data_IF_168147575054
#
_entry.id   IF_168147575054
#
_cell.length_a   1.000
_cell.length_b   1.000
_cell.length_c   1.000
_cell.angle_alpha   90.00
_cell.angle_beta   90.00
_cell.angle_gamma   90.00
#
_symmetry.space_group_name_H-M   'P 1'
#
loop_
_entity.id
_entity.type
_entity.pdbx_description
1 polymer ?
#
# COMPACT_ATOMS: atom_id res chain seq x y z
N UNK A 1 16.70 15.80 -21.66
CA UNK A 1 15.28 16.55 -20.71
C UNK A 1 16.18 16.70 -19.25
N UNK A 2 15.32 17.70 -18.48
CA UNK A 2 15.72 18.11 -17.12
C UNK A 2 14.75 16.84 -16.29
N UNK A 3 15.34 16.32 -14.89
CA UNK A 3 14.83 15.62 -13.85
C UNK A 3 13.21 16.27 -13.56
N UNK A 4 13.06 17.88 -14.07
CA UNK A 4 11.52 18.27 -14.04
C UNK A 4 10.72 17.87 -14.74
N UNK A 5 11.18 17.69 -16.02
CA UNK A 5 10.54 17.23 -17.24
C UNK A 5 10.09 15.59 -17.36
N UNK A 6 10.92 14.72 -16.49
CA UNK A 6 10.44 13.60 -16.43
C UNK A 6 9.24 13.41 -15.09
N UNK A 7 9.12 14.30 -13.82
CA UNK A 7 8.12 14.21 -13.32
C UNK A 7 6.83 14.84 -13.92
N UNK A 8 6.85 15.54 -14.53
CA UNK A 8 5.79 15.87 -15.29
C UNK A 8 5.01 15.18 -16.42
N UNK A 9 5.93 14.06 -17.00
CA UNK A 9 5.45 13.21 -17.98
C UNK A 9 5.20 11.76 -17.00
N UNK A 10 6.14 11.40 -16.35
CA UNK A 10 5.47 10.29 -14.96
C UNK A 10 4.52 10.31 -14.21
N UNK A 11 3.97 11.77 -14.28
CA UNK A 11 2.42 12.43 -13.46
C UNK A 11 1.32 11.76 -14.32
N UNK A 12 1.50 11.23 -15.52
CA UNK A 12 0.62 11.06 -16.30
C UNK A 12 0.18 9.68 -16.45
N UNK A 13 0.68 9.07 -15.66
CA UNK A 13 0.54 7.25 -15.51
C UNK A 13 -0.59 7.28 -14.42
N UNK A 14 -1.57 6.92 -14.62
CA UNK A 14 -2.77 6.67 -13.74
C UNK A 14 -2.84 5.44 -12.68
N UNK A 15 -2.84 5.92 -11.83
CA UNK A 15 -2.54 4.89 -10.58
C UNK A 15 -3.97 4.51 -9.78
N UNK A 16 -3.94 3.45 -9.61
CA UNK A 16 -4.72 3.34 -8.17
C UNK A 16 -4.36 3.55 -7.13
N UNK A 17 -4.47 3.92 -5.82
CA UNK A 17 -4.50 4.35 -4.88
C UNK A 17 -4.72 3.16 -3.24
N UNK A 18 -4.33 2.93 -2.80
CA UNK A 18 -4.54 1.88 -1.55
C UNK A 18 -3.55 1.96 -0.41
N UNK A 19 -4.02 1.64 0.66
CA UNK A 19 -3.17 1.58 1.91
C UNK A 19 -2.64 0.26 2.11
N UNK A 20 -1.87 0.51 2.84
CA UNK A 20 -0.82 -1.11 2.23
C UNK A 20 -0.65 -0.98 4.04
N UNK A 21 -1.03 -2.24 4.63
CA UNK A 21 -0.79 -2.60 6.12
C UNK A 21 0.47 -3.96 6.17
N UNK A 22 0.95 -3.96 6.92
CA UNK A 22 2.00 -4.99 7.13
C UNK A 22 2.20 -4.86 8.82
N UNK A 23 3.10 -5.95 9.20
CA UNK A 23 3.26 -6.51 10.72
C UNK A 23 2.11 -7.34 10.99
N UNK A 24 2.36 -7.19 12.97
CA UNK A 24 1.12 -8.50 13.16
C UNK A 24 1.28 -8.18 14.77
N UNK A 25 0.90 -8.91 15.79
CA UNK A 25 1.14 -8.82 16.92
C UNK A 25 1.30 -7.78 17.93
N UNK A 26 1.07 -6.40 17.17
CA UNK A 26 0.80 -5.12 18.24
C UNK A 26 2.03 -4.36 17.75
N UNK A 27 2.77 -4.65 16.51
CA UNK A 27 4.14 -4.05 15.50
C UNK A 27 3.99 -4.00 14.44
N UNK A 28 2.59 -3.13 13.81
CA UNK A 28 2.03 -3.13 12.53
C UNK A 28 2.03 -1.24 11.89
N UNK A 29 2.25 -1.37 10.43
CA UNK A 29 2.27 -0.04 9.51
C UNK A 29 0.87 0.02 8.77
N UNK A 30 0.57 0.96 8.57
CA UNK A 30 -0.22 0.84 7.21
C UNK A 30 0.57 2.86 6.53
N UNK A 31 0.61 2.37 4.90
CA UNK A 31 1.10 3.33 4.36
C UNK A 31 0.47 3.36 2.62
N UNK A 32 0.05 4.72 2.28
CA UNK A 32 -0.76 4.95 1.33
C UNK A 32 0.23 4.95 0.07
N UNK A 33 -0.02 3.54 -0.83
CA UNK A 33 0.94 3.46 -2.03
C UNK A 33 -0.36 3.33 -3.38
N UNK A 34 0.52 4.06 -4.04
CA UNK A 34 -0.28 4.12 -5.66
C UNK A 34 0.80 3.21 -6.76
N UNK A 35 1.82 3.07 -6.52
CA UNK A 35 2.47 2.25 -7.31
C UNK A 35 2.31 0.39 -7.06
N UNK A 36 1.78 0.21 -7.85
CA UNK A 36 1.32 -1.25 -7.39
C UNK A 36 0.88 -1.89 -8.72
N UNK A 37 1.05 -3.17 -8.74
CA UNK A 37 0.78 -3.76 -10.51
C UNK A 37 0.49 -5.40 -9.84
N UNK A 38 -0.78 -5.61 -10.39
CA UNK A 38 -0.12 -7.78 -10.51
C UNK A 38 0.82 -7.75 -11.64
N UNK A 39 1.40 -8.67 -10.86
CA UNK A 39 2.78 -9.64 -11.51
C UNK A 39 2.67 -10.44 -11.95
N UNK A 40 1.92 -11.51 -11.68
CA UNK A 40 1.14 -12.82 -12.14
C UNK A 40 0.30 -13.39 -12.35
N UNK A 41 -0.22 -14.36 -12.58
CA UNK A 41 -1.22 -15.44 -12.29
C UNK A 41 -0.96 -16.47 -11.97
N UNK A 42 -0.33 -16.87 -11.69
CA UNK A 42 0.17 -18.43 -11.77
C UNK A 42 1.71 -18.47 -10.87
N UNK A 43 1.82 -18.53 -9.57
CA UNK A 43 1.02 -17.96 -8.86
C UNK A 43 0.19 -16.26 -8.58
N UNK A 44 -0.72 -16.57 -8.53
CA UNK A 44 -1.27 -14.99 -8.43
C UNK A 44 -0.15 -13.99 -7.43
N UNK A 45 0.03 -12.91 -8.20
CA UNK A 45 1.27 -12.16 -7.49
C UNK A 45 0.98 -10.43 -7.54
N UNK A 46 0.77 -9.71 -6.44
CA UNK A 46 0.93 -8.35 -6.59
C UNK A 46 2.65 -7.51 -5.72
N UNK A 47 3.02 -6.58 -6.53
CA UNK A 47 4.10 -5.95 -6.47
C UNK A 47 3.84 -4.57 -6.24
N UNK A 48 4.36 -4.11 -4.97
CA UNK A 48 3.94 -2.96 -4.66
C UNK A 48 5.72 -2.20 -4.14
N UNK A 49 6.03 -0.89 -4.32
CA UNK A 49 6.97 -0.34 -4.37
C UNK A 49 6.70 0.89 -3.11
N UNK A 50 7.52 0.71 -2.23
CA UNK A 50 7.95 1.54 -1.49
C UNK A 50 9.15 2.01 -1.00
N UNK A 51 9.21 3.32 -0.42
CA UNK A 51 10.54 3.87 -0.11
C UNK A 51 11.19 3.19 0.60
N UNK A 52 12.26 3.36 -0.01
CA UNK A 52 13.40 2.77 0.87
C UNK A 52 13.94 3.03 2.36
N UNK A 53 13.40 4.46 2.71
CA UNK A 53 13.35 5.19 4.64
C UNK A 53 12.76 5.03 5.27
N UNK A 54 11.76 4.25 4.10
CA UNK A 54 9.95 4.40 4.83
C UNK A 54 10.03 3.08 5.85
N UNK A 55 9.73 3.62 7.41
CA UNK A 55 9.97 2.73 8.16
C UNK A 55 9.41 0.71 8.27
N UNK A 56 8.13 0.59 6.94
CA UNK A 56 7.57 -0.69 7.04
C UNK A 56 7.81 -1.47 6.20
N UNK A 57 9.46 -0.84 5.75
CA UNK A 57 9.99 -1.84 4.82
C UNK A 57 10.87 -2.85 5.84
N UNK A 58 11.00 -2.43 6.85
CA UNK A 58 12.00 -3.78 7.93
C UNK A 58 10.53 -4.84 8.27
N UNK A 59 9.47 -3.89 8.84
CA UNK A 59 8.52 -5.03 9.00
C UNK A 59 7.81 -5.74 7.84
N UNK A 60 7.92 -5.57 6.33
CA UNK A 60 7.74 -6.23 5.10
C UNK A 60 8.76 -7.20 5.61
N UNK A 61 10.09 -7.43 5.65
CA UNK A 61 11.27 -8.28 6.12
C UNK A 61 11.28 -9.12 7.14
N UNK A 62 10.36 -8.97 8.17
CA UNK A 62 10.78 -9.36 9.79
C UNK A 62 9.11 -10.12 9.44
N UNK A 63 7.76 -9.83 8.83
CA UNK A 63 6.85 -10.28 9.17
C UNK A 63 6.32 -11.21 8.15
N UNK A 64 7.02 -10.93 6.92
CA UNK A 64 7.15 -11.17 5.75
C UNK A 64 5.43 -11.56 5.16
N UNK A 65 4.39 -10.85 5.75
CA UNK A 65 3.09 -10.43 5.45
C UNK A 65 2.88 -8.93 5.08
N UNK A 66 1.91 -8.68 4.13
CA UNK A 66 0.94 -7.56 3.63
C UNK A 66 0.05 -7.81 3.35
N UNK A 67 -1.16 -6.33 3.88
CA UNK A 67 -2.68 -6.55 2.85
C UNK A 67 -2.53 -5.38 2.25
N UNK A 68 -2.94 -5.34 0.84
CA UNK A 68 -3.20 -4.54 0.14
C UNK A 68 -5.03 -4.16 0.06
N UNK A 69 -5.31 -2.52 0.88
CA UNK A 69 -6.57 -2.85 0.84
C UNK A 69 -6.96 -1.28 -0.01
N UNK A 70 -7.64 -2.04 -1.06
CA UNK A 70 -7.82 -0.81 -2.57
C UNK A 70 -9.16 0.33 -2.21
N UNK A 71 -8.36 1.51 -2.00
CA UNK A 71 -9.62 2.56 -1.90
C UNK A 71 -10.91 2.54 -2.78
N UNK A 72 -11.95 3.50 -2.14
CA UNK A 72 -12.86 3.70 -3.22
C UNK A 72 -12.58 5.08 -3.17
N UNK A 73 -13.48 5.76 -4.43
CA UNK A 73 -13.43 7.06 -4.39
C UNK A 73 -13.22 8.47 -3.31
N UNK A 74 -14.21 7.97 -2.70
CA UNK A 74 -14.43 8.27 -1.38
C UNK A 74 -13.81 9.27 -0.42
N UNK A 75 -12.39 8.01 -0.04
CA UNK A 75 -11.87 7.75 0.29
C UNK A 75 -10.30 8.72 0.78
N UNK A 76 -10.25 9.72 0.07
CA UNK A 76 -9.13 10.62 0.14
C UNK A 76 -8.85 10.79 1.40
N UNK A 77 -9.19 11.10 2.14
CA UNK A 77 -8.52 11.65 3.96
C UNK A 77 -8.33 10.43 4.41
N UNK A 78 -8.95 9.04 4.29
CA UNK A 78 -7.63 8.03 4.56
C UNK A 78 -6.41 7.72 3.95
N UNK A 79 -6.37 8.34 2.75
CA UNK A 79 -5.36 7.91 1.73
C UNK A 79 -4.27 9.10 2.57
N UNK A 80 -5.11 10.16 2.65
CA UNK A 80 -3.99 11.34 3.31
C UNK A 80 -3.11 11.21 4.37
N UNK A 81 -4.05 10.70 5.26
CA UNK A 81 -3.69 9.96 6.65
C UNK A 81 -2.34 8.77 7.04
N UNK A 82 -2.69 8.20 5.74
CA UNK A 82 -1.88 7.01 5.76
C UNK A 82 -0.08 7.15 4.96
N UNK A 83 -0.99 8.42 4.42
CA UNK A 83 0.28 9.14 3.65
C UNK A 83 1.38 9.94 4.21
N UNK A 84 1.21 9.92 5.32
CA UNK A 84 2.14 10.91 6.40
C UNK A 84 3.40 9.75 6.68
N UNK A 85 4.25 10.19 7.01
CA UNK A 85 5.51 9.79 7.02
C UNK A 85 5.23 9.25 8.53
N UNK A 86 5.79 7.86 8.84
CA UNK A 86 5.81 7.43 9.87
C UNK A 86 7.21 6.74 10.84
N UNK A 87 7.01 7.17 12.25
CA UNK A 87 8.54 7.12 12.98
C UNK A 87 8.30 6.13 13.76
N UNK A 88 9.33 5.27 14.14
CA UNK A 88 8.92 4.16 14.54
C UNK A 88 8.52 4.56 16.37
N UNK A 89 7.32 3.77 16.78
CA UNK A 89 6.77 3.81 17.53
C UNK A 89 5.12 4.30 17.04
N UNK A 90 4.65 4.98 15.89
CA UNK A 90 3.90 5.78 15.45
C UNK A 90 2.87 4.55 14.72
N UNK A 91 1.79 4.59 15.63
CA UNK A 91 0.81 3.38 15.04
C UNK A 91 -0.58 4.21 14.26
N UNK A 92 -0.21 4.56 12.89
CA UNK A 92 -1.27 4.89 11.81
C UNK A 92 -2.44 4.01 11.93
N UNK A 93 -2.69 3.14 12.09
CA UNK A 93 -3.69 2.27 12.45
C UNK A 93 -4.74 2.83 14.06
N UNK A 94 -3.99 2.51 14.65
CA UNK A 94 -4.95 3.06 16.40
C UNK A 94 -5.61 4.27 16.03
N UNK A 95 -4.46 5.42 15.05
CA UNK A 95 -4.68 6.52 15.45
C UNK A 95 -6.00 6.93 14.54
N UNK A 96 -6.44 6.19 13.42
CA UNK A 96 -7.67 6.54 13.02
C UNK A 96 -8.74 5.42 12.72
N UNK A 97 -9.86 6.28 13.45
CA UNK A 97 -11.27 4.99 14.06
C UNK A 97 -11.64 4.78 12.13
N UNK A 98 -11.09 3.71 11.65
CA UNK A 98 -11.48 3.05 10.74
C UNK A 98 -12.14 1.54 11.06
N UNK A 99 -12.60 0.70 11.13
CA UNK A 99 -13.20 -0.38 10.90
C UNK A 99 -12.13 -1.61 10.59
N UNK A 100 -11.74 -2.25 11.44
CA UNK A 100 -10.76 -3.13 10.78
C UNK A 100 -10.81 -4.59 10.76
N UNK A 101 -10.23 -5.16 11.01
CA UNK A 101 -9.92 -7.36 11.14
C UNK A 101 -8.66 -7.46 10.57
N UNK A 102 -7.89 -8.81 11.35
CA UNK A 102 -6.94 -9.08 11.01
C UNK A 102 -6.87 -9.99 9.45
N UNK A 103 -5.82 -10.09 8.59
CA UNK A 103 -6.09 -10.93 7.98
C UNK A 103 -5.41 -11.99 8.38
N UNK A 104 -5.82 -13.33 8.03
CA UNK A 104 -5.34 -14.79 7.83
C UNK A 104 -3.25 -14.75 7.83
N UNK A 105 -2.92 -13.59 7.50
CA UNK A 105 -1.62 -13.19 7.61
C UNK A 105 -0.65 -12.51 8.75
N UNK A 106 -2.23 -11.78 9.58
CA UNK A 106 -1.96 -10.88 10.61
C UNK A 106 -2.03 -9.68 10.08
N UNK A 107 -1.88 -9.16 8.92
CA UNK A 107 -2.02 -7.94 8.56
C UNK A 107 -3.22 -7.59 8.51
N UNK A 108 -3.05 -6.13 8.96
CA UNK A 108 -4.65 -5.29 8.86
C UNK A 108 -5.60 -5.31 7.81
N UNK A 109 -7.08 -5.63 7.24
CA UNK A 109 -8.21 -5.52 6.10
C UNK A 109 -8.71 -4.30 6.99
N UNK A 110 -9.00 -3.42 6.21
CA UNK A 110 -9.52 -2.19 6.49
C UNK A 110 -11.22 -2.75 5.60
N UNK A 111 -11.78 -3.03 6.37
CA UNK A 111 -13.06 -3.31 6.31
C UNK A 111 -13.66 -2.42 5.29
N UNK A 112 -13.52 -1.10 5.49
CA UNK A 112 -14.30 -0.03 4.83
C UNK A 112 -13.71 0.26 3.22
N UNK A 113 -12.57 -0.16 2.61
CA UNK A 113 -12.20 -0.51 1.63
C UNK A 113 -12.94 -1.15 0.84
N UNK A 114 -12.30 -1.37 -0.46
CA UNK A 114 -13.49 -1.32 -1.97
C UNK A 114 -13.46 -3.38 -1.84
N UNK A 115 -11.85 -3.61 -1.84
CA UNK A 115 -11.17 -5.00 -1.77
C UNK A 115 -10.28 -5.06 -1.11
N UNK A 116 -10.03 -6.43 -0.82
CA UNK A 116 -8.67 -6.25 0.19
C UNK A 116 -8.13 -7.62 -0.45
N UNK A 117 -6.61 -7.94 -0.52
CA UNK A 117 -5.37 -8.69 -0.64
C UNK A 117 -4.48 -9.08 0.31
N UNK A 118 -4.30 -10.72 0.75
CA UNK A 118 -3.43 -10.93 1.90
C UNK A 118 -2.40 -11.32 0.99
N UNK A 119 -1.33 -10.93 1.29
CA UNK A 119 -0.11 -11.43 0.90
C UNK A 119 0.86 -11.83 1.76
N UNK A 120 1.73 -12.59 1.12
CA UNK A 120 2.65 -13.30 1.91
C UNK A 120 4.14 -12.43 0.81
N UNK A 121 4.93 -12.29 1.60
CA UNK A 121 6.31 -11.69 0.82
C UNK A 121 7.00 -12.83 0.48
N UNK A 122 7.13 -13.40 -1.05
CA UNK A 122 7.89 -14.35 -1.86
C UNK A 122 9.54 -13.43 -1.90
N UNK A 123 9.66 -12.34 -2.24
CA UNK A 123 10.81 -11.26 -2.31
C UNK A 123 10.72 -10.04 -2.50
N UNK A 124 12.20 -9.41 -2.70
CA UNK A 124 12.11 -7.65 -2.20
C UNK A 124 13.29 -7.41 -3.08
N UNK A 125 12.98 -6.79 -4.02
CA UNK A 125 14.08 -6.10 -5.29
C UNK A 125 14.04 -4.74 -4.80
N UNK A 126 15.70 -3.84 -4.75
CA UNK A 126 16.15 -2.91 -5.22
C UNK A 126 15.62 -2.41 -6.44
N UNK A 127 14.97 -1.28 -6.08
CA UNK A 127 14.59 -0.34 -7.21
C UNK A 127 14.97 1.49 -7.14
N UNK A 128 16.06 1.91 -7.58
CA UNK A 128 16.67 3.70 -7.46
C UNK A 128 16.41 3.74 -5.84
N UNK A 129 15.34 4.73 -5.46
CA UNK A 129 15.24 5.26 -4.25
C UNK A 129 13.49 4.25 -3.62
N UNK A 130 13.72 3.24 -4.08
CA UNK A 130 12.74 2.17 -3.45
C UNK A 130 12.59 0.94 -3.41
N UNK A 131 12.22 0.18 -2.99
CA UNK A 131 12.13 -1.43 -2.56
C UNK A 131 10.67 -2.21 -3.34
N UNK A 132 10.54 -2.91 -4.18
CA UNK A 132 9.83 -3.76 -4.72
C UNK A 132 9.53 -4.83 -4.00
N UNK A 133 8.49 -5.13 -3.62
CA UNK A 133 8.10 -5.96 -2.21
C UNK A 133 7.18 -6.72 -3.34
N UNK A 134 7.51 -7.94 -3.95
CA UNK A 134 6.66 -8.82 -4.24
C UNK A 134 5.76 -9.71 -3.51
N UNK A 135 4.32 -9.80 -3.11
CA UNK A 135 3.53 -10.80 -2.67
C UNK A 135 2.85 -11.78 -3.49
N UNK A 136 2.91 -13.22 -2.85
CA UNK A 136 2.01 -14.34 -3.52
C UNK A 136 0.44 -14.00 -2.86
N UNK A 137 -0.35 -13.82 -3.37
CA UNK A 137 -1.98 -13.84 -2.67
C UNK A 137 -2.17 -14.72 -1.64
N UNK A 138 -2.50 -14.70 -1.11
CA UNK A 138 -3.46 -15.95 -0.16
C UNK A 138 -4.20 -15.96 -0.21
N UNK A 139 -4.99 -15.11 0.14
CA UNK A 139 -6.83 -14.78 0.50
C UNK A 139 -7.01 -13.13 -0.38
N UNK A 140 -8.27 -13.08 -0.65
CA UNK A 140 -8.91 -11.53 -1.47
C UNK A 140 -10.16 -11.72 -1.26
N UNK A 141 -10.63 -10.61 -1.50
CA UNK A 141 -12.38 -10.39 -1.26
C UNK A 141 -13.04 -8.88 -1.72
N UNK A 142 -13.81 -8.90 -2.19
CA UNK A 142 -14.66 -7.82 -2.48
C UNK A 142 -15.45 -7.21 -1.26
N UNK A 143 -15.03 -5.97 -0.74
CA UNK A 143 -15.93 -5.56 0.47
C UNK A 143 -17.07 -5.14 -0.16
N UNK A 144 -16.81 -3.90 -0.71
CA UNK A 144 -17.72 -3.53 -1.12
C UNK A 144 -18.11 -2.67 -2.61
N UNK A 145 -18.87 -2.24 -2.85
CA UNK A 145 -19.42 -2.09 -4.56
C UNK A 145 -18.82 -0.13 -4.52
N UNK A 146 -18.14 -0.24 -5.80
CA UNK A 146 -17.80 1.49 -5.27
C UNK A 146 -15.99 1.22 -6.95
N UNK A 147 -16.29 2.49 -7.27
CA UNK A 147 -14.72 2.97 -7.70
C UNK A 147 -14.16 2.98 -7.56
N UNK A 148 -12.56 2.65 -7.95
CA UNK A 148 -11.31 2.64 -7.14
C UNK A 148 -10.71 4.66 -6.90
N UNK A 149 -10.20 4.87 -5.74
CA UNK A 149 -9.59 5.65 -5.80
C UNK A 149 -8.69 6.17 -7.16
N UNK A 150 -8.54 7.24 -7.66
CA UNK A 150 -7.44 7.30 -8.83
C UNK A 150 -6.21 8.50 -8.55
N UNK A 151 -4.98 8.46 -8.97
CA UNK A 151 -3.89 9.24 -8.29
C UNK A 151 -4.54 10.76 -9.43
N UNK A 152 -4.02 11.63 -9.07
CA UNK A 152 -5.28 12.38 -9.40
C UNK A 152 -6.34 13.60 -8.99
N UNK A 153 -7.33 12.70 -7.87
CA UNK A 153 -8.34 13.01 -7.28
C UNK A 153 -7.67 13.52 -6.08
N UNK A 154 -7.11 15.03 -6.26
CA UNK A 154 -6.79 15.75 -5.03
C UNK A 154 -5.74 15.32 -4.50
N UNK A 155 -4.64 13.69 -5.17
CA UNK A 155 -3.52 13.71 -4.37
C UNK A 155 -2.44 13.77 -5.86
N UNK A 156 -1.41 14.37 -4.70
CA UNK A 156 -0.28 15.20 -5.70
C UNK A 156 0.70 14.17 -6.20
N UNK A 157 1.14 14.27 -7.15
CA UNK A 157 2.53 13.44 -7.67
C UNK A 157 3.72 13.99 -6.53
N UNK A 158 3.97 13.25 -5.83
CA UNK A 158 5.35 13.60 -4.60
C UNK A 158 6.45 14.19 -5.82
N UNK A 159 7.04 15.15 -6.03
CA UNK A 159 8.35 15.53 -6.65
C UNK A 159 9.51 15.10 -5.25
N UNK A 160 10.58 13.92 -5.36
CA UNK A 160 11.49 14.27 -4.14
C UNK A 160 12.15 15.86 -4.77
#
# INVERSE_FOLDING_TARGET
>A
MSESDFSNVLAKIPYGVSVVTTGRGGVENGLTVSWMSQVSFKPPMLMVAVDKLHYSVDLFRSTKNFCVNLLGEGQIQLAGHFARQAIAGDDKLDQVKIAQRPADSGAAILTEAIAYFDCEVSSMVEAGDHVLVLGRIEDAGVLTDGAPLRSGAGLRYRKK
#
